data_IF_125569729292
#
_entry.id   IF_125569729292
#
_cell.length_a   1.000
_cell.length_b   1.000
_cell.length_c   1.000
_cell.angle_alpha   90.00
_cell.angle_beta   90.00
_cell.angle_gamma   90.00
#
_symmetry.space_group_name_H-M   'P 1'
#
loop_
_entity.id
_entity.type
_entity.pdbx_description
1 polymer ?
#
# COMPACT_ATOMS: atom_id res chain seq x y z
N UNK A 1 9.33 23.03 6.94
CA UNK A 1 8.84 21.66 6.87
C UNK A 1 7.70 21.37 5.23
N UNK A 2 7.75 20.86 5.09
CA UNK A 2 6.38 20.06 4.35
C UNK A 2 4.98 19.89 5.03
N UNK A 3 3.98 21.44 4.77
CA UNK A 3 3.19 21.44 5.65
C UNK A 3 2.07 20.08 4.87
N UNK A 4 1.81 19.31 5.55
CA UNK A 4 1.17 17.99 4.91
C UNK A 4 -0.56 18.85 5.28
N UNK A 5 -1.13 19.38 6.13
CA UNK A 5 -2.33 19.60 6.46
C UNK A 5 -2.37 21.00 6.15
N UNK A 6 -3.62 22.08 5.45
CA UNK A 6 -3.49 23.39 5.58
C UNK A 6 -5.03 23.74 6.46
N UNK A 7 -5.90 22.97 6.75
CA UNK A 7 -6.86 23.22 8.00
C UNK A 7 -6.52 22.84 9.31
N UNK A 8 -6.66 24.32 10.03
CA UNK A 8 -6.50 24.43 10.90
C UNK A 8 -6.83 23.64 12.11
N UNK A 9 -8.53 23.03 11.56
CA UNK A 9 -9.18 22.83 12.77
C UNK A 9 -8.89 21.03 12.74
N UNK A 10 -8.22 20.29 11.49
CA UNK A 10 -7.94 19.36 11.40
C UNK A 10 -6.62 19.01 11.90
N UNK A 11 -5.70 20.27 11.69
CA UNK A 11 -3.97 20.05 12.46
C UNK A 11 -4.47 19.86 14.16
N UNK A 12 -5.48 20.69 14.86
CA UNK A 12 -5.15 21.02 16.11
C UNK A 12 -5.75 19.75 17.02
N UNK A 13 -6.97 18.78 15.70
CA UNK A 13 -7.53 17.69 16.21
C UNK A 13 -6.74 16.39 15.98
N UNK A 14 -5.39 16.19 15.40
CA UNK A 14 -4.29 15.61 15.04
C UNK A 14 -3.27 15.68 16.00
N UNK A 15 -3.22 17.15 16.19
CA UNK A 15 -1.97 17.28 17.22
C UNK A 15 -2.51 17.18 18.85
N UNK A 16 -3.80 16.65 19.11
CA UNK A 16 -4.13 16.22 20.40
C UNK A 16 -4.09 14.96 20.66
N UNK A 17 -4.56 14.34 19.78
CA UNK A 17 -4.43 12.89 19.05
C UNK A 17 -3.21 11.87 19.42
N UNK A 18 -2.18 13.09 18.94
CA UNK A 18 -0.77 12.52 18.82
C UNK A 18 -0.06 12.62 20.06
N UNK A 19 -0.22 13.69 21.25
CA UNK A 19 -0.85 13.67 22.09
C UNK A 19 -1.33 12.70 23.33
N UNK A 20 -2.08 11.85 22.87
CA UNK A 20 -3.09 11.13 23.57
C UNK A 20 -4.15 11.83 24.68
N UNK A 21 -4.76 12.73 24.25
CA UNK A 21 -5.71 13.80 24.56
C UNK A 21 -6.63 13.78 23.58
N UNK A 22 -7.62 13.37 24.11
CA UNK A 22 -9.13 12.88 23.22
C UNK A 22 -10.25 13.40 24.30
N UNK A 23 -10.77 14.76 24.01
CA UNK A 23 -11.43 15.13 24.84
C UNK A 23 -13.01 15.28 23.79
N UNK A 24 -13.78 15.74 24.08
CA UNK A 24 -15.30 16.00 23.79
C UNK A 24 -15.42 16.24 22.14
N UNK A 25 -14.42 17.35 22.11
CA UNK A 25 -14.26 18.41 20.72
C UNK A 25 -13.66 17.55 19.69
N UNK A 26 -12.36 16.46 20.25
CA UNK A 26 -11.97 15.35 18.72
C UNK A 26 -12.79 14.36 18.45
N UNK A 27 -13.46 14.01 19.84
CA UNK A 27 -14.61 12.54 19.63
C UNK A 27 -15.78 12.90 18.72
N UNK A 28 -16.78 13.86 18.95
CA UNK A 28 -17.10 14.23 18.19
C UNK A 28 -16.53 14.84 17.00
N UNK A 29 -15.40 15.29 16.03
CA UNK A 29 -14.67 15.76 15.29
C UNK A 29 -14.78 14.47 14.35
N UNK A 30 -14.47 13.48 15.07
CA UNK A 30 -14.18 12.34 14.11
C UNK A 30 -15.21 11.83 13.95
N UNK A 31 -16.47 11.78 14.98
CA UNK A 31 -17.45 10.78 14.08
C UNK A 31 -18.18 11.56 13.33
N UNK A 32 -18.78 12.62 13.60
CA UNK A 32 -19.16 13.55 12.42
C UNK A 32 -18.89 13.19 11.13
N UNK A 33 -17.57 12.18 10.73
CA UNK A 33 -17.00 11.95 9.56
C UNK A 33 -17.15 10.62 9.35
N UNK A 34 -17.69 10.07 9.96
CA UNK A 34 -17.56 8.78 10.26
C UNK A 34 -19.14 8.48 9.17
N UNK A 35 -18.67 7.97 8.18
CA UNK A 35 -19.93 7.28 7.30
C UNK A 35 -19.63 5.79 6.93
N UNK A 36 -21.22 5.40 6.40
CA UNK A 36 -21.33 3.94 5.60
C UNK A 36 -20.24 3.65 4.86
N UNK A 37 -20.03 2.26 4.52
CA UNK A 37 -18.78 1.93 3.81
C UNK A 37 -19.36 2.29 2.41
N UNK A 38 -20.69 2.13 2.27
CA UNK A 38 -21.10 2.39 0.69
C UNK A 38 -21.16 3.67 0.37
N UNK A 39 -21.19 4.43 1.31
CA UNK A 39 -21.02 6.24 0.64
C UNK A 39 -19.10 6.40 0.10
N UNK A 40 -18.56 5.55 0.50
CA UNK A 40 -17.02 6.15 0.18
C UNK A 40 -16.55 5.34 -1.02
N UNK A 41 -16.22 6.21 -1.92
CA UNK A 41 -15.91 5.91 -3.35
C UNK A 41 -14.98 4.84 -3.28
N UNK A 42 -15.50 3.73 -4.42
CA UNK A 42 -14.31 2.66 -4.54
C UNK A 42 -12.38 3.12 -4.54
N UNK A 43 -12.76 3.70 -5.28
CA UNK A 43 -11.65 4.20 -5.32
C UNK A 43 -10.58 5.18 -4.33
N UNK A 44 -11.18 4.80 -3.04
CA UNK A 44 -10.39 5.63 -1.82
C UNK A 44 -9.71 4.84 -1.40
N UNK A 45 -8.65 5.16 -1.10
CA UNK A 45 -7.15 4.29 -0.39
C UNK A 45 -7.89 3.87 1.17
N UNK A 46 -8.06 2.21 1.19
CA UNK A 46 -8.32 2.28 2.75
C UNK A 46 -7.35 1.56 3.57
N UNK A 47 -6.96 2.13 4.91
CA UNK A 47 -6.10 2.09 5.80
C UNK A 47 -6.99 1.11 6.52
N UNK A 48 -6.11 0.01 6.76
CA UNK A 48 -6.26 -0.89 8.21
C UNK A 48 -5.25 -1.56 9.03
N UNK A 49 -5.92 -1.38 10.42
CA UNK A 49 -4.87 -2.28 11.14
C UNK A 49 -3.51 -2.98 11.08
N UNK A 50 -4.39 -4.14 10.22
CA UNK A 50 -3.35 -5.54 9.75
C UNK A 50 -3.24 -5.59 8.62
N UNK A 51 -1.89 -6.08 8.18
CA UNK A 51 -1.54 -6.45 7.08
C UNK A 51 -2.54 -7.38 6.75
N UNK A 52 -3.27 -8.14 7.33
CA UNK A 52 -3.75 -9.29 7.12
C UNK A 52 -5.57 -8.86 6.46
N UNK A 53 -6.05 -7.86 6.88
CA UNK A 53 -7.05 -7.45 6.20
C UNK A 53 -6.79 -6.43 5.30
N UNK A 54 -5.79 -5.86 5.17
CA UNK A 54 -5.15 -5.62 3.54
C UNK A 54 -4.98 -6.54 2.75
N UNK A 55 -4.66 -7.35 2.92
CA UNK A 55 -4.30 -8.20 1.99
C UNK A 55 -5.63 -9.13 1.84
N UNK A 56 -6.72 -9.05 2.31
CA UNK A 56 -7.94 -9.77 2.19
C UNK A 56 -8.80 -8.53 1.46
N UNK A 57 -8.69 -7.22 1.63
CA UNK A 57 -9.12 -6.40 1.11
C UNK A 57 -8.59 -6.31 -0.44
N UNK A 58 -7.57 -6.17 -0.47
CA UNK A 58 -7.12 -6.11 -2.14
C UNK A 58 -7.52 -7.33 -2.92
N UNK A 59 -6.92 -8.54 -1.84
CA UNK A 59 -7.92 -9.98 -2.69
C UNK A 59 -9.00 -10.03 -3.19
N UNK A 60 -9.71 -9.18 -2.52
CA UNK A 60 -11.18 -8.97 -3.25
C UNK A 60 -11.35 -7.95 -4.22
N UNK A 61 -10.68 -7.13 -4.06
CA UNK A 61 -10.43 -6.01 -5.25
C UNK A 61 -9.94 -6.12 -6.55
N UNK A 62 -9.17 -6.97 -6.43
CA UNK A 62 -8.40 -7.91 -7.65
C UNK A 62 -9.30 -8.72 -8.41
N UNK A 63 -9.90 -9.56 -7.83
CA UNK A 63 -11.00 -10.15 -8.26
C UNK A 63 -12.28 -9.41 -8.81
N UNK A 64 -12.45 -8.47 -8.73
CA UNK A 64 -13.20 -7.60 -9.31
C UNK A 64 -12.98 -7.15 -10.69
N UNK A 65 -11.49 -6.43 -10.98
CA UNK A 65 -10.77 -6.11 -11.67
C UNK A 65 -11.17 -6.78 -12.80
N UNK A 66 -11.61 -5.87 -14.16
CA UNK A 66 -11.23 -6.82 -15.47
C UNK A 66 -9.98 -6.66 -15.98
N UNK A 67 -9.85 -7.79 -16.87
CA UNK A 67 -8.51 -8.27 -16.93
C UNK A 67 -7.85 -9.75 -16.75
N UNK A 68 -7.28 -10.39 -17.61
CA UNK A 68 -6.58 -10.97 -17.45
C UNK A 68 -5.26 -11.16 -15.71
N UNK A 69 -5.15 -12.53 -15.11
CA UNK A 69 -4.26 -11.78 -14.21
C UNK A 69 -3.33 -12.47 -14.91
N UNK A 70 -2.14 -11.76 -14.41
CA UNK A 70 -0.25 -12.07 -14.48
C UNK A 70 0.49 -12.49 -13.24
N UNK A 71 0.89 -13.63 -13.20
CA UNK A 71 1.54 -13.92 -12.32
C UNK A 71 2.80 -13.58 -12.57
N UNK A 72 3.63 -13.38 -11.44
CA UNK A 72 5.38 -13.01 -11.44
C UNK A 72 5.41 -14.14 -10.61
N UNK A 73 6.69 -14.80 -10.91
CA UNK A 73 7.47 -16.10 -9.05
C UNK A 73 8.33 -15.01 -9.16
N UNK A 74 8.77 -15.23 -7.73
CA UNK A 74 10.19 -14.76 -7.36
C UNK A 74 11.18 -15.84 -7.59
N UNK A 75 12.43 -15.23 -7.74
CA UNK A 75 13.63 -16.20 -8.00
C UNK A 75 14.16 -16.05 -6.28
N UNK A 76 14.40 -17.03 -6.12
CA UNK A 76 15.19 -16.87 -4.95
C UNK A 76 16.41 -17.80 -4.84
N UNK A 77 17.43 -17.48 -4.73
CA UNK A 77 19.08 -17.95 -4.58
C UNK A 77 19.19 -18.28 -2.98
N UNK A 78 19.96 -19.34 -2.73
CA UNK A 78 20.36 -19.83 -1.56
C UNK A 78 21.92 -19.90 -1.82
N UNK A 79 22.06 -18.66 -0.82
CA UNK A 79 23.91 -18.79 -0.72
C UNK A 79 24.44 -19.66 -0.27
N UNK A 80 25.38 -20.49 -0.54
CA UNK A 80 26.25 -21.46 0.07
C UNK A 80 26.59 -21.00 1.65
N UNK A 81 25.75 -22.36 2.21
CA UNK A 81 25.67 -21.88 3.55
C UNK A 81 24.59 -21.83 4.43
N UNK A 82 23.91 -21.37 4.01
CA UNK A 82 22.77 -21.13 4.42
C UNK A 82 21.37 -22.23 4.60
N UNK A 83 20.70 -22.30 5.83
CA UNK A 83 20.24 -23.76 5.18
C UNK A 83 18.33 -22.76 4.97
N UNK A 84 17.59 -23.55 4.00
CA UNK A 84 16.35 -23.32 3.68
C UNK A 84 15.79 -22.75 4.78
N UNK A 85 15.55 -23.05 5.88
CA UNK A 85 14.76 -22.49 6.90
C UNK A 85 15.25 -20.79 7.25
N UNK A 86 16.58 -21.17 7.39
CA UNK A 86 17.18 -19.60 7.97
C UNK A 86 16.50 -18.49 6.61
N UNK A 87 16.85 -18.93 4.77
CA UNK A 87 16.57 -18.24 3.92
C UNK A 87 15.13 -17.78 4.01
N UNK A 88 14.32 -18.88 4.11
CA UNK A 88 12.78 -18.76 4.56
C UNK A 88 12.30 -18.15 5.47
N UNK A 89 12.88 -17.91 6.34
CA UNK A 89 12.86 -16.78 7.49
C UNK A 89 13.08 -15.20 7.49
N UNK A 90 14.51 -15.15 6.56
CA UNK A 90 14.84 -13.89 6.19
C UNK A 90 13.80 -13.46 4.81
N UNK A 91 13.21 -14.09 4.11
CA UNK A 91 12.45 -13.70 2.99
C UNK A 91 10.86 -13.18 3.69
N UNK A 92 10.51 -14.02 4.67
CA UNK A 92 9.76 -13.59 5.51
C UNK A 92 9.55 -12.30 5.85
N UNK A 93 10.55 -12.40 6.27
CA UNK A 93 11.61 -10.83 7.20
C UNK A 93 11.12 -9.56 6.12
N UNK A 94 11.81 -9.92 5.04
CA UNK A 94 11.93 -8.66 4.18
C UNK A 94 10.64 -8.57 3.23
N UNK A 95 9.47 -9.11 3.82
CA UNK A 95 8.22 -8.78 3.35
C UNK A 95 7.71 -8.93 1.88
N UNK A 96 8.79 -9.96 1.02
CA UNK A 96 8.87 -9.72 -0.43
C UNK A 96 7.42 -11.29 -0.65
N UNK A 97 6.74 -10.84 -1.71
CA UNK A 97 5.50 -12.03 -2.10
C UNK A 97 6.46 -13.02 -3.19
N UNK A 98 6.18 -14.28 -2.80
CA UNK A 98 6.86 -15.53 -3.30
C UNK A 98 6.56 -15.23 -4.87
N UNK A 99 4.94 -14.87 -5.06
CA UNK A 99 4.42 -14.92 -6.30
C UNK A 99 3.52 -13.46 -6.16
N UNK A 100 3.46 -12.75 -7.68
CA UNK A 100 2.90 -11.18 -7.57
C UNK A 100 1.88 -11.74 -8.23
N UNK A 101 0.67 -11.40 -8.68
CA UNK A 101 -0.36 -11.35 -9.16
C UNK A 101 -0.93 -10.04 -9.06
N UNK A 102 -0.95 -9.62 -10.77
CA UNK A 102 -1.21 -8.13 -11.51
C UNK A 102 -2.05 -8.12 -12.27
N UNK A 103 -2.68 -7.20 -12.01
CA UNK A 103 -3.59 -7.29 -13.46
C UNK A 103 -3.55 -5.68 -14.37
N UNK A 104 -3.79 -5.60 -15.68
CA UNK A 104 -4.15 -4.02 -15.98
C UNK A 104 -5.03 -2.97 -15.02
N UNK A 105 -4.03 -1.85 -15.16
CA UNK A 105 -4.95 -0.84 -14.52
C UNK A 105 -4.80 -0.47 -13.02
N UNK A 106 -4.16 -1.93 -12.03
CA UNK A 106 -4.00 -2.57 -10.85
C UNK A 106 -3.73 -1.51 -10.27
N UNK A 107 -4.15 -0.68 -9.13
CA UNK A 107 -2.92 0.71 -8.59
C UNK A 107 -1.90 -0.52 -7.84
N UNK A 108 -1.07 -0.09 -7.66
CA UNK A 108 -0.15 -0.84 -6.82
C UNK A 108 0.96 0.36 -6.04
N UNK A 109 1.94 -0.01 -5.28
CA UNK A 109 2.60 0.86 -4.50
C UNK A 109 4.28 0.18 -4.72
N UNK A 110 5.14 1.37 -4.53
CA UNK A 110 6.33 0.45 -4.65
C UNK A 110 7.19 1.02 -3.37
N UNK A 111 7.74 -0.25 -2.80
CA UNK A 111 8.13 -0.84 -1.66
C UNK A 111 9.60 -0.22 -1.92
N UNK A 112 10.23 0.22 -2.31
CA UNK A 112 12.20 -0.20 -2.69
C UNK A 112 11.89 1.39 -3.82
N UNK A 113 13.02 1.98 -3.34
CA UNK A 113 13.31 2.96 -4.13
C UNK A 113 14.40 2.54 -5.31
N UNK A 114 13.27 3.21 -6.47
CA UNK A 114 14.24 3.19 -7.87
C UNK A 114 15.04 4.04 -8.67
N UNK A 115 13.69 5.00 -9.11
CA UNK A 115 14.88 6.37 -9.35
C UNK A 115 14.15 7.71 -8.35
N UNK A 116 15.13 8.03 -7.33
CA UNK A 116 15.17 9.03 -6.28
C UNK A 116 15.03 10.52 -7.36
N UNK A 117 15.99 10.74 -8.06
CA UNK A 117 15.64 11.87 -8.62
C UNK A 117 14.87 12.07 -9.96
N UNK A 118 14.09 10.67 -9.67
CA UNK A 118 12.32 11.54 -10.73
C UNK A 118 11.27 10.82 -9.81
N UNK A 119 12.02 11.13 -8.16
CA UNK A 119 10.81 10.83 -7.05
C UNK A 119 9.88 9.16 -7.26
N UNK A 120 10.45 8.58 -8.04
CA UNK A 120 10.14 6.79 -7.98
C UNK A 120 11.16 6.68 -6.90
N UNK A 121 10.01 6.77 -5.56
CA UNK A 121 10.72 6.01 -3.99
C UNK A 121 9.63 5.36 -3.69
N UNK A 122 10.02 4.50 -2.13
CA UNK A 122 9.06 4.29 -1.52
C UNK A 122 7.86 4.28 -1.38
N UNK A 123 6.75 3.99 -1.60
CA UNK A 123 5.61 4.86 -0.77
C UNK A 123 4.62 5.22 -2.49
N UNK A 124 6.01 5.37 -3.19
CA UNK A 124 5.39 6.34 -4.77
C UNK A 124 3.85 4.89 -5.36
N UNK A 125 2.66 5.67 -5.23
CA UNK A 125 1.94 5.09 -6.04
C UNK A 125 1.39 5.21 -7.58
N UNK A 126 1.38 4.15 -8.10
CA UNK A 126 0.97 3.72 -9.66
C UNK A 126 0.34 2.62 -10.13
N UNK A 127 -0.05 2.81 -11.35
CA UNK A 127 -1.13 1.73 -12.22
C UNK A 127 -0.09 0.71 -12.96
N UNK A 128 -0.49 -0.37 -12.67
CA UNK A 128 0.11 -1.30 -13.64
C UNK A 128 -0.38 -1.71 -14.87
N UNK A 129 0.41 -1.43 -15.88
CA UNK A 129 -0.17 -1.14 -17.46
C UNK A 129 0.01 -3.09 -17.87
N UNK A 130 1.39 -2.92 -18.27
CA UNK A 130 1.43 -4.83 -18.86
C UNK A 130 3.28 -5.01 -18.44
N UNK A 131 3.32 -6.07 -18.90
CA UNK A 131 4.77 -7.05 -18.98
C UNK A 131 5.35 -7.22 -19.93
N UNK A 132 6.25 -6.60 -20.57
CA UNK A 132 7.31 -6.51 -21.27
C UNK A 132 8.43 -7.47 -21.51
N UNK A 133 8.43 -8.75 -22.01
CA UNK A 133 9.90 -9.47 -21.71
C UNK A 133 10.03 -9.39 -20.23
N UNK A 134 10.71 -8.62 -19.70
CA UNK A 134 11.44 -8.97 -18.15
C UNK A 134 11.05 -7.98 -17.75
N UNK A 135 10.55 -6.61 -17.99
CA UNK A 135 10.19 -5.46 -17.63
C UNK A 135 8.90 -5.48 -17.12
N UNK A 136 8.17 -4.22 -16.07
CA UNK A 136 7.15 -4.30 -16.11
C UNK A 136 7.15 -2.80 -16.22
N UNK A 137 5.80 -1.95 -17.01
CA UNK A 137 5.28 -0.95 -17.04
C UNK A 137 4.70 -0.26 -16.16
N UNK A 138 5.34 0.84 -15.74
CA UNK A 138 3.94 1.52 -14.35
C UNK A 138 4.07 2.51 -14.84
N UNK A 139 2.86 3.40 -14.36
CA UNK A 139 2.50 4.85 -14.64
C UNK A 139 2.17 5.22 -13.49
N UNK A 140 3.19 6.27 -13.22
CA UNK A 140 3.06 6.88 -12.12
C UNK A 140 1.68 7.73 -11.64
N UNK A 141 1.10 7.28 -10.43
CA UNK A 141 -0.15 8.29 -9.97
C UNK A 141 0.35 9.61 -9.83
N UNK A 142 -0.37 10.88 -10.44
CA UNK A 142 -0.07 12.39 -10.30
C UNK A 142 -0.85 12.59 -8.83
#
# INVERSE_FOLDING_TARGET
MPIRQVDQVLIDVLNKVRACRFDEDNIRFINERAVHKSDISPSCLRLYATRKNVNKANSKEIKRLSGNPISISAHDSIYNGSTRKATSRALKEKRLLKELELKPDMPVMLIQNLRVSRGWVNGTLAKFREIDEENILLVKQA
#
